data_IF_067870192172
#
_entry.id   IF_067870192172
#
_cell.length_a   1.000
_cell.length_b   1.000
_cell.length_c   1.000
_cell.angle_alpha   90.00
_cell.angle_beta   90.00
_cell.angle_gamma   90.00
#
_symmetry.space_group_name_H-M   'P 1'
#
loop_
_entity.id
_entity.type
_entity.pdbx_description
1 polymer ?
#
# COMPACT_ATOMS: atom_id res chain seq x y z
N UNK A 1 23.29 61.00 -15.87
CA UNK A 1 22.80 60.87 -16.63
C UNK A 1 22.28 58.97 -17.24
N UNK A 2 21.46 58.34 -16.34
CA UNK A 2 20.58 57.05 -17.33
C UNK A 2 21.46 55.84 -16.35
N UNK A 3 21.44 55.38 -15.61
CA UNK A 3 21.33 54.30 -14.88
C UNK A 3 20.13 52.54 -15.98
N UNK A 4 20.82 51.45 -16.21
CA UNK A 4 20.23 50.45 -16.42
C UNK A 4 20.63 49.40 -15.73
N UNK A 5 20.53 48.93 -14.83
CA UNK A 5 20.53 47.62 -13.99
C UNK A 5 19.22 46.98 -15.06
N UNK A 6 20.07 45.17 -15.56
CA UNK A 6 19.36 44.03 -16.06
C UNK A 6 19.46 43.45 -14.84
N UNK A 7 17.84 42.87 -14.33
CA UNK A 7 17.42 42.01 -13.38
C UNK A 7 17.32 40.79 -13.79
N UNK A 8 18.05 39.55 -13.64
CA UNK A 8 17.02 38.91 -14.02
C UNK A 8 16.22 38.10 -13.77
N UNK A 9 15.12 38.24 -14.17
CA UNK A 9 13.81 37.40 -13.44
C UNK A 9 13.91 36.13 -13.88
N UNK A 10 14.18 35.50 -12.03
CA UNK A 10 13.76 34.18 -12.20
C UNK A 10 12.26 33.89 -12.83
N UNK A 11 12.19 32.59 -13.81
CA UNK A 11 10.53 32.41 -14.16
C UNK A 11 10.94 31.03 -13.02
N UNK A 12 10.03 31.71 -11.82
CA UNK A 12 9.37 30.43 -10.91
C UNK A 12 8.56 29.14 -12.14
N UNK A 13 9.32 28.78 -12.62
CA UNK A 13 8.02 27.20 -12.65
C UNK A 13 8.34 26.52 -11.61
N UNK A 14 6.67 27.05 -11.56
CA UNK A 14 6.20 25.83 -10.19
C UNK A 14 6.13 24.65 -10.66
N UNK A 15 7.33 24.21 -10.29
CA UNK A 15 6.89 22.53 -10.33
C UNK A 15 6.09 22.22 -9.10
N UNK A 16 4.59 21.77 -9.46
CA UNK A 16 3.72 21.44 -9.09
C UNK A 16 4.25 20.23 -8.75
N UNK A 17 5.08 19.52 -8.13
CA UNK A 17 5.76 17.94 -7.79
C UNK A 17 4.40 17.69 -7.26
N UNK A 18 3.75 16.82 -7.38
CA UNK A 18 2.65 15.52 -6.83
C UNK A 18 3.96 15.90 -5.76
N UNK A 19 3.21 16.47 -3.94
CA UNK A 19 3.67 15.84 -3.46
C UNK A 19 3.95 14.38 -2.88
N UNK A 20 4.78 14.00 -2.53
CA UNK A 20 4.85 12.41 -1.82
C UNK A 20 3.51 12.53 -1.10
N UNK A 21 2.82 11.57 -1.54
CA UNK A 21 1.35 11.93 -0.47
C UNK A 21 2.31 11.12 1.15
N UNK A 22 2.35 12.04 2.13
CA UNK A 22 2.20 12.17 3.73
C UNK A 22 1.35 11.50 4.03
N UNK A 23 0.14 11.47 3.65
CA UNK A 23 -1.22 11.07 3.45
C UNK A 23 -1.31 9.89 3.94
N UNK A 24 -0.45 8.77 3.81
CA UNK A 24 -0.80 7.47 5.15
C UNK A 24 0.26 7.76 6.09
N UNK A 25 1.13 8.22 6.22
CA UNK A 25 1.81 8.93 7.63
C UNK A 25 1.04 9.03 8.79
N UNK A 26 0.25 10.14 8.46
CA UNK A 26 -0.42 11.41 8.93
C UNK A 26 -1.48 10.98 9.40
N UNK A 27 -2.70 9.67 8.77
CA UNK A 27 -3.74 9.10 9.29
C UNK A 27 -3.76 9.17 10.58
N UNK A 28 -2.98 7.93 11.11
CA UNK A 28 -2.69 7.49 12.50
C UNK A 28 -1.70 8.90 13.26
N UNK A 29 -2.30 9.17 14.15
CA UNK A 29 -1.44 10.49 15.13
C UNK A 29 -0.50 9.94 15.39
N UNK A 30 0.26 8.86 15.41
CA UNK A 30 1.27 8.25 15.99
C UNK A 30 1.59 7.20 15.22
N UNK A 31 3.37 7.10 15.83
CA UNK A 31 4.22 6.12 15.24
C UNK A 31 3.76 5.20 14.65
N UNK A 32 3.49 4.25 13.81
CA UNK A 32 3.23 2.99 13.86
C UNK A 32 4.50 1.99 14.03
N UNK A 33 4.31 1.22 15.48
CA UNK A 33 5.29 0.42 16.03
C UNK A 33 5.01 -1.22 16.35
N UNK A 34 3.55 -1.16 16.22
CA UNK A 34 3.07 -2.96 16.00
C UNK A 34 1.78 -2.74 15.47
N UNK A 35 1.42 -4.12 15.10
CA UNK A 35 0.37 -4.15 14.85
C UNK A 35 -0.69 -3.65 15.42
N UNK A 36 -1.30 -3.46 16.88
CA UNK A 36 -2.17 -3.27 17.60
C UNK A 36 -2.87 -1.94 17.24
N UNK A 37 -1.86 -0.80 16.71
CA UNK A 37 -1.99 0.82 16.03
C UNK A 37 -2.47 0.62 15.18
N UNK A 38 -2.78 -0.68 14.03
CA UNK A 38 -4.21 -0.64 13.10
C UNK A 38 -5.66 -0.87 13.40
N UNK A 39 -5.87 -1.39 15.18
CA UNK A 39 -7.14 -1.72 15.20
C UNK A 39 -8.58 -0.55 15.74
N UNK A 40 -7.74 0.45 15.97
CA UNK A 40 -9.11 1.77 15.72
C UNK A 40 -8.79 2.16 14.51
N UNK A 41 -8.10 2.35 13.59
CA UNK A 41 -8.61 2.52 12.40
C UNK A 41 -9.01 1.36 11.43
N UNK A 42 -9.20 0.48 11.71
CA UNK A 42 -9.51 -0.73 10.92
C UNK A 42 -10.91 -1.51 11.49
N UNK A 43 -11.58 -0.97 13.09
CA UNK A 43 -12.53 -1.19 13.10
C UNK A 43 -13.87 -0.87 12.83
N UNK A 44 -13.63 0.31 12.33
CA UNK A 44 -15.76 0.60 11.51
C UNK A 44 -15.37 0.03 10.22
N UNK A 45 -14.35 -1.04 9.76
CA UNK A 45 -14.85 -1.05 8.00
C UNK A 45 -14.45 -3.08 7.86
N UNK A 46 -14.37 -3.46 8.95
CA UNK A 46 -14.01 -4.93 9.01
C UNK A 46 -14.07 -5.58 10.29
N UNK A 47 -13.72 -6.60 10.35
CA UNK A 47 -13.48 -7.64 11.55
C UNK A 47 -12.54 -8.63 12.07
N UNK A 48 -11.76 -8.43 13.09
CA UNK A 48 -10.72 -8.76 13.24
C UNK A 48 -11.06 -10.54 13.59
N UNK A 49 -10.27 -11.59 13.22
CA UNK A 49 -10.39 -13.13 13.31
C UNK A 49 -8.53 -13.73 13.37
N UNK A 50 -8.97 -15.17 14.53
CA UNK A 50 -7.98 -16.11 14.80
C UNK A 50 -7.91 -16.70 13.60
N UNK A 51 -6.33 -16.65 12.92
CA UNK A 51 -6.12 -17.88 12.16
C UNK A 51 -5.24 -18.50 13.18
N UNK A 52 -5.23 -19.62 12.96
CA UNK A 52 -4.11 -20.73 13.35
C UNK A 52 -2.83 -20.43 13.39
N UNK A 53 -2.43 -20.56 11.99
CA UNK A 53 -0.71 -19.95 11.14
C UNK A 53 -0.53 -18.32 11.18
N UNK A 54 -1.91 -17.49 11.40
CA UNK A 54 -1.43 -16.26 11.38
C UNK A 54 -1.87 -15.23 12.04
N UNK A 55 -2.21 -15.71 13.51
CA UNK A 55 -2.92 -14.73 14.91
C UNK A 55 -4.24 -14.22 14.01
N UNK A 56 -4.10 -12.91 15.06
CA UNK A 56 -4.73 -11.97 14.48
C UNK A 56 -4.70 -11.48 13.23
N UNK A 57 -5.88 -11.52 12.54
CA UNK A 57 -5.88 -11.02 10.60
C UNK A 57 -7.17 -9.98 10.86
N UNK A 58 -7.27 -9.77 9.47
CA UNK A 58 -8.12 -8.15 9.29
C UNK A 58 -9.18 -8.93 7.90
N UNK A 59 -10.48 -8.64 8.14
CA UNK A 59 -11.48 -9.12 6.92
C UNK A 59 -12.64 -7.49 7.02
N UNK A 60 -12.59 -7.25 5.59
CA UNK A 60 -13.32 -6.25 5.36
C UNK A 60 -15.04 -7.06 5.42
N UNK A 61 -15.67 -6.13 5.84
CA UNK A 61 -17.42 -5.98 5.72
C UNK A 61 -17.70 -5.08 5.19
N UNK A 62 -18.59 -5.15 4.83
CA UNK A 62 -19.81 -3.91 3.65
C UNK A 62 -19.35 -3.73 2.39
N UNK A 63 -18.18 -4.98 1.54
CA UNK A 63 -17.48 -5.10 0.61
C UNK A 63 -18.47 -6.12 -0.28
N UNK A 64 -18.66 -5.69 -1.64
CA UNK A 64 -18.80 -6.41 -2.49
C UNK A 64 -18.72 -8.22 -2.50
N UNK A 65 -19.34 -9.09 -2.95
CA UNK A 65 -19.08 -10.34 -3.34
C UNK A 65 -18.21 -10.56 -3.87
N UNK A 66 -17.42 -9.86 -5.15
CA UNK A 66 -16.47 -9.95 -6.14
C UNK A 66 -15.24 -8.99 -5.68
N UNK A 67 -15.03 -8.30 -4.45
CA UNK A 67 -14.25 -7.54 -4.19
C UNK A 67 -13.16 -8.29 -4.09
N UNK A 68 -12.25 -7.91 -4.41
CA UNK A 68 -10.76 -8.34 -4.46
C UNK A 68 -9.83 -7.34 -4.07
N UNK A 69 -8.75 -7.40 -2.91
CA UNK A 69 -7.85 -6.19 -2.79
C UNK A 69 -7.07 -5.68 -4.33
N UNK A 70 -6.15 -4.61 -4.96
CA UNK A 70 -5.60 -4.12 -5.90
C UNK A 70 -6.44 -4.48 -6.96
N UNK A 71 -7.99 -3.76 -6.96
CA UNK A 71 -8.83 -3.41 -8.21
C UNK A 71 -9.35 -2.37 -7.97
N UNK A 72 -9.97 -1.59 -7.09
CA UNK A 72 -10.55 -0.19 -6.56
C UNK A 72 -9.37 0.84 -6.38
N UNK A 73 -8.65 1.13 -7.39
CA UNK A 73 -7.74 1.82 -7.10
C UNK A 73 -6.53 2.03 -8.86
N UNK A 74 -5.56 2.64 -8.61
CA UNK A 74 -4.11 2.79 -9.44
C UNK A 74 -3.11 2.58 -9.15
N UNK A 75 -2.45 2.44 -10.04
CA UNK A 75 -0.64 2.77 -9.78
C UNK A 75 -0.15 3.98 -10.02
N UNK A 76 0.73 4.65 -9.19
CA UNK A 76 0.95 5.74 -8.89
C UNK A 76 2.62 5.42 -8.72
N UNK A 77 3.46 5.75 -9.65
CA UNK A 77 5.24 6.11 -9.95
C UNK A 77 4.89 7.41 -8.78
N UNK A 78 5.97 6.89 -7.41
CA UNK A 78 6.27 7.95 -6.60
C UNK A 78 8.21 7.58 -6.35
N UNK A 79 8.59 8.23 -5.54
CA UNK A 79 10.15 8.77 -4.57
C UNK A 79 10.37 6.72 -4.40
N UNK A 80 9.34 5.90 -3.72
CA UNK A 80 9.38 4.98 -3.13
C UNK A 80 8.79 3.74 -4.06
N UNK A 81 8.71 4.15 -5.38
CA UNK A 81 8.14 3.33 -6.44
C UNK A 81 6.99 2.71 -6.80
N UNK A 82 6.19 2.02 -7.49
CA UNK A 82 4.65 1.78 -7.83
C UNK A 82 4.16 1.56 -6.82
N UNK A 83 3.15 2.69 -6.04
CA UNK A 83 2.37 2.70 -5.43
C UNK A 83 1.05 2.31 -5.39
N UNK A 84 0.30 1.66 -4.87
CA UNK A 84 -1.11 1.53 -5.15
C UNK A 84 -1.60 2.87 -4.25
N UNK A 85 -3.01 2.97 -5.35
CA UNK A 85 -3.45 4.59 -4.72
C UNK A 85 -4.66 4.02 -4.83
N UNK A 86 -5.76 4.52 -3.38
CA UNK A 86 -7.28 3.77 -3.78
C UNK A 86 -8.36 4.78 -3.05
N UNK A 87 -8.99 4.87 -2.80
CA UNK A 87 -10.06 5.90 -2.26
C UNK A 87 -10.94 5.16 -1.15
N UNK A 88 -10.17 3.59 -0.51
CA UNK A 88 -10.89 2.55 0.05
C UNK A 88 -10.45 3.28 1.53
N UNK A 89 -10.84 3.45 2.50
CA UNK A 89 -10.75 3.92 3.85
C UNK A 89 -9.67 3.24 4.76
N UNK A 90 -9.73 2.13 4.41
CA UNK A 90 -8.27 1.04 5.00
C UNK A 90 -7.50 0.95 4.32
N UNK A 91 -7.17 1.51 3.03
CA UNK A 91 -6.15 1.17 2.13
C UNK A 91 -4.74 1.54 2.44
N UNK A 92 -5.07 2.83 3.01
CA UNK A 92 -3.62 3.29 3.82
C UNK A 92 -3.10 2.61 4.61
N UNK A 93 -3.25 1.26 5.65
CA UNK A 93 -3.18 0.49 6.36
C UNK A 93 -2.59 -0.80 5.29
N UNK A 94 -3.66 -1.36 4.60
CA UNK A 94 -4.08 -2.85 4.30
C UNK A 94 -3.01 -2.90 3.04
N UNK A 95 -2.95 -2.34 2.06
CA UNK A 95 -1.91 -1.99 1.19
C UNK A 95 -0.27 -1.85 1.17
N UNK A 96 -0.39 -1.57 2.50
CA UNK A 96 1.46 -1.04 2.61
C UNK A 96 1.86 -1.47 4.13
N UNK A 97 0.55 -2.14 4.71
CA UNK A 97 1.42 -2.62 6.19
C UNK A 97 0.86 -4.12 6.68
N UNK A 98 1.11 -4.89 5.57
CA UNK A 98 1.04 -6.70 5.44
C UNK A 98 0.39 -6.77 4.23
N UNK A 99 0.13 -8.36 4.52
CA UNK A 99 -0.16 -9.11 2.67
C UNK A 99 -1.73 -9.69 3.26
N UNK A 100 -1.83 -9.95 1.78
CA UNK A 100 -3.51 -9.81 1.15
C UNK A 100 -3.36 -11.59 0.78
N UNK A 101 -4.37 -12.61 1.46
CA UNK A 101 -4.38 -13.94 0.73
C UNK A 101 -5.84 -14.04 0.64
N UNK A 102 -6.03 -15.19 0.24
CA UNK A 102 -7.10 -15.64 -0.32
C UNK A 102 -7.19 -16.93 0.88
N UNK A 103 -8.59 -16.59 1.54
CA UNK A 103 -9.17 -17.55 2.72
C UNK A 103 -9.80 -18.47 2.02
N UNK A 104 -10.38 -19.72 2.31
CA UNK A 104 -11.55 -20.44 2.24
C UNK A 104 -12.87 -19.81 2.90
N UNK A 105 -12.54 -19.73 3.85
CA UNK A 105 -13.85 -18.97 5.06
C UNK A 105 -14.42 -18.16 4.39
N UNK A 106 -13.31 -16.57 4.50
CA UNK A 106 -13.28 -15.47 4.53
C UNK A 106 -12.72 -14.70 3.37
N UNK A 107 -12.79 -15.53 2.43
CA UNK A 107 -12.46 -14.95 0.48
C UNK A 107 -11.12 -13.98 0.91
N UNK A 108 -10.97 -12.99 1.52
CA UNK A 108 -9.82 -12.07 1.43
C UNK A 108 -9.52 -11.70 2.78
N UNK A 109 -8.09 -12.03 3.34
CA UNK A 109 -8.00 -11.86 4.55
C UNK A 109 -6.37 -11.30 4.83
N UNK A 110 -6.58 -10.16 5.33
CA UNK A 110 -5.34 -9.28 5.38
C UNK A 110 -4.30 -9.48 6.82
N UNK A 111 -3.20 -10.29 6.78
CA UNK A 111 -2.35 -10.27 7.63
C UNK A 111 -1.65 -9.35 7.94
N UNK A 112 -1.42 -8.35 9.30
CA UNK A 112 -0.84 -7.55 9.22
C UNK A 112 0.76 -7.70 9.66
N UNK A 113 1.84 -6.38 9.28
CA UNK A 113 2.67 -6.73 9.41
C UNK A 113 3.13 -5.00 9.81
N UNK A 114 4.26 -4.43 10.37
CA UNK A 114 4.72 -3.22 10.39
C UNK A 114 5.61 -2.47 9.35
N UNK A 115 6.22 -3.73 8.47
CA UNK A 115 6.62 -2.86 7.81
C UNK A 115 6.16 -2.63 6.56
N UNK A 116 6.36 -1.11 6.28
CA UNK A 116 5.79 -0.68 5.39
C UNK A 116 6.45 -0.96 3.71
N UNK A 117 5.37 -1.10 2.42
CA UNK A 117 6.12 -1.09 1.27
C UNK A 117 5.00 -0.22 0.30
N UNK A 118 5.49 0.00 -1.00
CA UNK A 118 4.62 0.98 -1.54
C UNK A 118 3.49 -0.10 -2.00
N UNK A 119 3.77 -1.32 -2.01
CA UNK A 119 2.53 -1.83 -2.38
C UNK A 119 3.07 -3.42 -2.12
N UNK A 120 2.45 -4.71 -2.26
CA UNK A 120 2.84 -5.93 -1.67
C UNK A 120 2.34 -7.02 -2.83
N UNK A 121 3.25 -6.71 -4.17
CA UNK A 121 2.70 -7.78 -5.22
C UNK A 121 3.61 -8.14 -6.05
N UNK A 122 2.83 -9.34 -6.58
CA UNK A 122 4.42 -9.47 -7.78
C UNK A 122 3.63 -9.47 -9.09
N UNK A 123 4.69 -9.06 -9.88
CA UNK A 123 4.41 -8.46 -11.37
C UNK A 123 4.27 -9.54 -12.04
N UNK A 124 4.02 -9.22 -12.79
CA UNK A 124 3.62 -10.39 -14.73
C UNK A 124 3.92 -9.54 -15.62
N UNK A 125 4.66 -10.15 -16.92
CA UNK A 125 4.46 -9.45 -18.15
C UNK A 125 4.28 -10.54 -19.27
N UNK A 126 3.72 -10.18 -19.89
CA UNK A 126 3.23 -11.47 -21.07
C UNK A 126 2.50 -11.02 -22.17
N UNK A 127 2.37 -11.43 -23.09
CA UNK A 127 1.83 -11.23 -24.43
C UNK A 127 0.87 -9.59 -24.41
N UNK A 128 2.37 -8.41 -24.58
CA UNK A 128 1.79 -7.37 -24.13
C UNK A 128 0.92 -6.54 -22.68
N UNK A 129 0.46 -7.71 -22.40
CA UNK A 129 0.06 -7.50 -20.79
C UNK A 129 1.06 -7.28 -19.40
N UNK A 130 0.61 -6.16 -18.70
CA UNK A 130 1.29 -6.09 -17.43
C UNK A 130 0.14 -6.79 -16.40
N UNK A 131 0.53 -7.62 -15.88
CA UNK A 131 -0.72 -8.71 -14.82
C UNK A 131 0.17 -7.48 -13.34
N UNK A 132 -0.39 -8.06 -12.35
CA UNK A 132 -0.17 -8.25 -10.78
C UNK A 132 -1.25 -9.23 -9.76
N UNK A 133 -0.48 -9.10 -8.83
CA UNK A 133 -1.04 -10.14 -7.96
C UNK A 133 -1.21 -10.04 -6.62
N UNK A 134 -1.25 -10.42 -5.50
CA UNK A 134 -1.19 -9.88 -3.90
C UNK A 134 0.18 -10.73 -3.58
N UNK A 135 1.25 -10.38 -3.06
CA UNK A 135 2.27 -11.48 -2.51
C UNK A 135 1.43 -12.16 -1.21
N UNK A 136 1.59 -13.59 -1.05
CA UNK A 136 1.26 -13.81 0.04
C UNK A 136 2.28 -13.66 1.41
N UNK A 137 1.34 -14.68 2.67
CA UNK A 137 2.43 -14.16 3.74
C UNK A 137 3.25 -14.98 4.11
N UNK A 138 2.97 -15.76 2.76
CA UNK A 138 4.32 -16.97 3.20
C UNK A 138 5.03 -17.02 2.13
N UNK A 139 5.29 -16.03 1.28
CA UNK A 139 6.26 -15.35 0.74
C UNK A 139 7.70 -14.62 1.20
N UNK A 140 8.35 -14.92 1.39
CA UNK A 140 9.92 -13.97 1.73
C UNK A 140 10.10 -13.78 0.33
N UNK A 141 9.90 -12.45 0.30
CA UNK A 141 10.35 -11.61 -0.43
C UNK A 141 11.76 -10.86 0.07
N UNK A 142 12.96 -11.31 -0.92
CA UNK A 142 14.29 -11.08 -0.49
C UNK A 142 14.27 -9.09 -1.06
N UNK A 143 14.37 -8.28 -0.83
CA UNK A 143 14.67 -7.13 -1.25
C UNK A 143 15.79 -7.33 -1.67
N UNK A 144 17.03 -7.74 -1.76
CA UNK A 144 18.35 -7.28 -2.24
C UNK A 144 17.72 -8.11 -3.63
N UNK A 145 17.62 -9.11 -3.67
CA UNK A 145 17.33 -10.08 -5.21
C UNK A 145 16.31 -10.05 -5.65
N UNK A 146 14.80 -9.42 -5.54
CA UNK A 146 13.74 -9.36 -6.29
C UNK A 146 12.87 -10.67 -6.29
N UNK A 147 13.65 -11.65 -5.40
CA UNK A 147 12.91 -13.08 -5.82
C UNK A 147 12.00 -13.47 -4.63
N UNK A 148 10.53 -14.39 -4.99
CA UNK A 148 10.13 -15.00 -3.83
C UNK A 148 10.92 -15.90 -3.78
N UNK A 149 11.15 -15.92 -2.11
CA UNK A 149 11.58 -17.19 -1.64
C UNK A 149 10.30 -17.84 -0.94
N UNK A 150 10.35 -19.20 -1.24
CA UNK A 150 9.59 -20.51 -0.64
C UNK A 150 9.37 -21.51 0.16
N UNK A 151 10.67 -21.11 0.56
CA UNK A 151 11.57 -22.28 1.59
C UNK A 151 10.33 -21.93 3.14
N UNK A 152 9.91 -22.22 3.79
CA UNK A 152 9.84 -22.76 5.10
C UNK A 152 9.29 -23.76 5.50
#
# INVERSE_FOLDING_TARGET
>A
MKTKAVVWLVLMVCWVGAQPDTAGESRAGGEIRTVRDFRAALAPYGQWVELESYGACWVPVGVSSDWRPYVSGSWVWTDRGWYWSTSEPWGWVTYHYGRWMKHPKHRWVWVPDVVWAPAWVAWREGDGYIGWAPLSPECDFDLDTGRLRTDR
#
